data_IF_536781513911
#
_entry.id   IF_536781513911
#
_cell.length_a   1.000
_cell.length_b   1.000
_cell.length_c   1.000
_cell.angle_alpha   90.00
_cell.angle_beta   90.00
_cell.angle_gamma   90.00
#
_symmetry.space_group_name_H-M   'P 1'
#
loop_
_entity.id
_entity.type
_entity.pdbx_description
1 polymer ?
#
# COMPACT_ATOMS: atom_id res chain seq x y z
N UNK A 1 37.56 -7.46 28.16
CA UNK A 1 36.55 -7.68 27.47
C UNK A 1 35.73 -9.14 27.69
N UNK A 2 34.09 -8.35 28.66
CA UNK A 2 33.77 -9.95 28.92
C UNK A 2 33.47 -10.87 27.66
N UNK A 3 34.36 -11.43 27.39
CA UNK A 3 34.02 -12.94 26.78
C UNK A 3 32.49 -13.31 26.48
N UNK A 4 32.55 -13.52 28.48
CA UNK A 4 31.05 -13.92 28.46
C UNK A 4 29.97 -13.51 27.51
N UNK A 5 29.68 -11.61 27.86
CA UNK A 5 28.85 -10.67 26.98
C UNK A 5 29.04 -10.97 25.43
N UNK A 6 30.06 -11.11 25.11
CA UNK A 6 30.52 -11.35 23.45
C UNK A 6 29.51 -12.85 22.77
N UNK A 7 29.78 -13.89 24.19
CA UNK A 7 28.88 -15.42 23.87
C UNK A 7 27.67 -15.46 23.20
N UNK A 8 27.11 -14.52 24.49
CA UNK A 8 25.76 -14.41 24.73
C UNK A 8 24.72 -13.40 23.41
N UNK A 9 25.39 -12.44 23.14
CA UNK A 9 25.28 -11.55 21.73
C UNK A 9 25.46 -12.28 20.06
N UNK A 10 26.23 -12.85 20.23
CA UNK A 10 26.63 -13.61 19.30
C UNK A 10 25.63 -15.02 19.22
N UNK A 11 25.49 -15.49 20.48
CA UNK A 11 24.48 -16.89 19.88
C UNK A 11 22.94 -16.28 20.38
N UNK A 12 22.55 -15.44 20.03
CA UNK A 12 21.54 -14.43 20.31
C UNK A 12 21.38 -13.74 18.61
N UNK A 13 22.50 -13.44 18.19
CA UNK A 13 22.35 -12.91 16.80
C UNK A 13 22.37 -14.27 15.90
N UNK A 14 23.06 -15.28 16.05
CA UNK A 14 23.08 -16.36 15.32
C UNK A 14 21.13 -16.97 15.23
N UNK A 15 21.12 -17.33 16.00
CA UNK A 15 19.17 -17.71 16.33
C UNK A 15 18.29 -16.95 16.01
N UNK A 16 19.09 -15.71 15.72
CA UNK A 16 18.06 -14.55 15.00
C UNK A 16 17.82 -14.79 14.13
N UNK A 17 18.89 -15.07 12.96
CA UNK A 17 19.47 -15.10 11.75
C UNK A 17 19.08 -16.50 11.42
N UNK A 18 19.01 -17.80 12.51
CA UNK A 18 18.53 -18.82 11.78
C UNK A 18 16.86 -19.09 12.02
N UNK A 19 15.98 -18.52 12.74
CA UNK A 19 15.09 -18.04 12.94
C UNK A 19 14.81 -17.41 11.69
N UNK A 20 15.35 -16.07 11.17
CA UNK A 20 14.42 -15.28 9.66
C UNK A 20 14.73 -16.28 8.92
N UNK A 21 15.72 -16.89 8.20
CA UNK A 21 16.02 -17.84 7.05
C UNK A 21 14.77 -18.82 7.62
N UNK A 22 14.71 -19.58 8.40
CA UNK A 22 13.54 -20.43 8.67
C UNK A 22 12.08 -20.04 8.36
N UNK A 23 12.04 -19.20 8.42
CA UNK A 23 10.45 -17.73 7.83
C UNK A 23 11.05 -17.47 6.82
N UNK A 24 11.81 -17.13 6.04
CA UNK A 24 11.98 -17.12 4.54
C UNK A 24 12.32 -18.37 3.70
N UNK A 25 12.27 -19.41 4.53
CA UNK A 25 12.16 -21.13 3.61
C UNK A 25 11.12 -21.22 3.42
N UNK A 26 10.47 -20.57 4.69
CA UNK A 26 8.72 -21.39 4.88
C UNK A 26 7.69 -20.23 4.52
N UNK A 27 7.98 -18.73 3.83
CA UNK A 27 8.06 -18.02 2.80
C UNK A 27 7.72 -18.41 1.18
N UNK A 28 9.34 -19.20 1.15
CA UNK A 28 10.13 -19.90 -0.12
C UNK A 28 8.91 -21.02 -0.76
N UNK A 29 8.58 -22.21 0.46
CA UNK A 29 7.69 -23.48 0.21
C UNK A 29 5.94 -22.31 0.29
N UNK A 30 6.28 -21.26 0.31
CA UNK A 30 4.10 -20.98 0.20
C UNK A 30 4.79 -19.82 -1.06
N UNK A 31 5.75 -19.95 -1.69
CA UNK A 31 6.30 -18.73 -2.86
C UNK A 31 7.15 -19.29 -4.58
N UNK A 32 6.11 -20.21 -4.56
CA UNK A 32 5.17 -19.83 -5.66
C UNK A 32 4.17 -20.76 -5.72
N UNK A 33 2.90 -20.36 -5.69
CA UNK A 33 2.20 -20.02 -6.42
C UNK A 33 2.81 -18.50 -7.22
N UNK A 34 3.09 -19.05 -8.37
CA UNK A 34 3.67 -18.21 -9.48
C UNK A 34 2.05 -16.95 -9.55
N UNK A 35 2.36 -16.12 -8.85
CA UNK A 35 1.60 -14.56 -8.38
C UNK A 35 0.85 -15.34 -9.67
N UNK A 36 -0.69 -15.78 -9.88
CA UNK A 36 -1.23 -15.89 -10.70
C UNK A 36 -2.11 -14.54 -10.35
N UNK A 37 -1.22 -13.79 -12.01
CA UNK A 37 -1.87 -12.48 -11.71
C UNK A 37 -2.99 -13.07 -12.38
N UNK A 38 -4.00 -12.51 -11.10
CA UNK A 38 -5.20 -12.02 -11.40
C UNK A 38 -5.46 -11.07 -12.44
N UNK A 39 -5.48 -11.71 -13.70
CA UNK A 39 -6.01 -10.48 -14.41
C UNK A 39 -6.83 -10.25 -13.96
N UNK A 40 -7.19 -9.23 -13.69
CA UNK A 40 -8.63 -9.21 -13.22
C UNK A 40 -9.32 -8.60 -14.58
N UNK A 41 -9.96 -9.17 -14.92
CA UNK A 41 -10.59 -9.26 -16.22
C UNK A 41 -10.13 -7.68 -17.10
N UNK A 42 -9.53 -8.07 -17.88
CA UNK A 42 -8.77 -6.40 -18.40
C UNK A 42 -9.63 -6.13 -19.84
N UNK A 43 -10.45 -4.72 -19.69
CA UNK A 43 -11.03 -4.59 -20.84
C UNK A 43 -10.20 -4.17 -21.89
N UNK A 44 -10.78 -4.98 -23.24
CA UNK A 44 -9.78 -4.60 -24.42
C UNK A 44 -9.52 -2.96 -24.29
N UNK A 45 -8.63 -2.73 -24.05
CA UNK A 45 -8.71 -0.72 -24.31
C UNK A 45 -8.10 -0.30 -23.57
N UNK A 46 -7.98 -0.34 -22.11
CA UNK A 46 -7.34 0.58 -21.20
C UNK A 46 -6.08 1.10 -20.97
N UNK A 47 -6.08 2.09 -21.28
CA UNK A 47 -4.70 2.62 -20.78
C UNK A 47 -3.60 2.72 -19.22
N UNK A 48 -4.53 2.39 -18.78
CA UNK A 48 -4.65 2.42 -17.04
C UNK A 48 -2.98 1.50 -16.93
N UNK A 49 -3.01 0.19 -17.27
CA UNK A 49 -2.15 -0.72 -16.87
C UNK A 49 -0.94 -0.44 -17.87
N UNK A 50 -0.63 0.30 -18.72
CA UNK A 50 0.56 1.01 -19.03
C UNK A 50 1.20 2.06 -18.35
N UNK A 51 0.22 3.13 -17.93
CA UNK A 51 0.08 3.78 -17.10
C UNK A 51 0.78 3.92 -15.89
N UNK A 52 0.62 2.45 -15.19
CA UNK A 52 1.51 2.27 -13.56
C UNK A 52 2.34 1.36 -14.22
N UNK A 53 2.23 1.02 -14.99
CA UNK A 53 4.36 0.35 -15.52
C UNK A 53 5.00 1.26 -15.91
N UNK A 54 4.35 2.83 -16.57
CA UNK A 54 5.64 3.58 -16.31
C UNK A 54 6.03 4.09 -15.00
N UNK A 55 4.81 4.11 -14.05
CA UNK A 55 4.71 4.80 -12.72
C UNK A 55 5.73 4.29 -12.04
N UNK A 56 5.43 3.06 -12.10
CA UNK A 56 6.29 1.68 -10.92
C UNK A 56 7.83 1.60 -11.68
N UNK A 57 8.38 2.31 -12.96
CA UNK A 57 9.63 1.90 -13.12
C UNK A 57 9.98 3.45 -12.88
N UNK A 58 9.57 4.33 -12.52
CA UNK A 58 9.85 5.51 -11.90
C UNK A 58 10.30 5.43 -10.73
N UNK A 59 9.89 5.10 -9.65
CA UNK A 59 10.37 4.42 -8.39
C UNK A 59 9.81 5.89 -7.84
N UNK A 60 10.85 5.92 -6.58
CA UNK A 60 10.22 7.06 -6.18
C UNK A 60 9.61 8.45 -6.43
N UNK A 61 10.27 8.59 -7.30
CA UNK A 61 9.99 9.74 -7.97
C UNK A 61 8.29 9.82 -8.44
N UNK A 62 7.83 8.55 -8.81
CA UNK A 62 6.36 8.73 -9.36
C UNK A 62 5.72 9.12 -7.77
N UNK A 63 6.04 9.35 -6.90
CA UNK A 63 5.58 9.40 -5.68
C UNK A 63 4.89 11.31 -5.53
N UNK A 64 5.81 12.05 -5.93
CA UNK A 64 5.68 13.34 -6.24
C UNK A 64 5.04 13.67 -7.75
N UNK A 65 4.92 12.67 -8.55
CA UNK A 65 3.48 12.96 -9.30
C UNK A 65 2.31 12.67 -9.61
N UNK A 66 1.69 13.78 -9.65
CA UNK A 66 0.18 13.89 -9.78
C UNK A 66 -0.80 13.02 -10.48
N UNK A 67 -0.29 12.87 -11.45
CA UNK A 67 -0.21 11.66 -12.37
C UNK A 67 -0.21 10.52 -11.97
N UNK A 68 1.16 9.97 -11.62
CA UNK A 68 0.97 8.66 -11.18
C UNK A 68 -0.06 8.33 -9.63
N UNK A 69 -0.19 8.97 -9.23
CA UNK A 69 -0.89 8.90 -7.53
C UNK A 69 -2.27 8.99 -8.46
N UNK A 70 -2.57 9.93 -9.65
CA UNK A 70 -4.17 9.52 -9.73
C UNK A 70 -4.20 7.96 -10.06
N UNK A 71 -3.27 7.97 -11.31
CA UNK A 71 -3.15 6.44 -11.96
C UNK A 71 -3.45 5.01 -10.59
N UNK A 72 -2.34 4.92 -9.56
CA UNK A 72 -2.72 4.35 -8.55
C UNK A 72 -4.33 4.73 -7.69
N UNK A 73 -4.61 5.50 -7.40
CA UNK A 73 -6.27 5.80 -6.63
C UNK A 73 -6.89 5.20 -7.92
N UNK A 74 -7.03 5.16 -8.73
CA UNK A 74 -7.79 4.76 -10.00
C UNK A 74 -7.80 3.14 -9.56
N UNK A 75 -6.93 2.73 -9.90
CA UNK A 75 -6.45 1.14 -10.12
C UNK A 75 -7.03 0.76 -8.64
N UNK A 76 -6.76 1.69 -7.32
CA UNK A 76 -7.24 1.10 -6.44
C UNK A 76 -9.16 1.28 -6.21
N UNK A 77 -9.77 2.03 -6.74
CA UNK A 77 -11.34 2.56 -6.82
C UNK A 77 -11.38 1.20 -7.82
N UNK A 78 -10.98 0.83 -8.51
CA UNK A 78 -11.44 -0.37 -9.86
C UNK A 78 -11.56 -1.52 -8.94
N UNK A 79 -9.96 -1.51 -8.17
CA UNK A 79 -9.92 -2.70 -7.57
C UNK A 79 -11.16 -2.99 -6.14
N UNK A 80 -11.30 -1.62 -5.59
CA UNK A 80 -12.43 -1.75 -4.45
C UNK A 80 -13.59 -2.09 -5.26
N UNK A 81 -13.88 -1.98 -6.59
CA UNK A 81 -15.27 -2.20 -7.17
C UNK A 81 -16.23 -0.44 -7.30
N UNK A 82 -15.28 0.91 -6.90
CA UNK A 82 -16.26 1.63 -6.77
C UNK A 82 -16.61 2.38 -7.73
N UNK A 83 -16.18 1.64 -9.00
CA UNK A 83 -16.72 2.34 -10.28
C UNK A 83 -17.48 1.84 -10.80
N UNK A 84 -18.55 1.24 -9.87
CA UNK A 84 -20.16 0.74 -10.22
C UNK A 84 -20.54 1.96 -9.53
N UNK A 85 -20.48 2.61 -8.67
CA UNK A 85 -20.90 4.07 -7.98
C UNK A 85 -20.54 4.92 -9.06
N UNK A 86 -21.42 5.24 -10.09
CA UNK A 86 -21.73 6.74 -10.59
C UNK A 86 -21.38 7.72 -9.50
N UNK A 87 -20.89 8.69 -9.52
CA UNK A 87 -20.80 9.53 -8.76
C UNK A 87 -21.98 10.11 -8.75
N UNK A 88 -23.16 9.86 -8.47
CA UNK A 88 -24.33 11.47 -8.63
C UNK A 88 -23.11 12.26 -7.93
N UNK A 89 -24.34 13.57 -8.48
CA UNK A 89 -23.57 14.69 -8.94
C UNK A 89 -23.41 15.24 -7.26
N UNK A 90 -22.22 15.21 -6.53
CA UNK A 90 -21.67 15.83 -5.19
C UNK A 90 -22.59 17.54 -5.08
N UNK A 91 -24.05 17.78 -4.86
CA UNK A 91 -24.46 18.69 -4.24
C UNK A 91 -23.88 19.05 -3.14
N UNK A 92 -22.59 19.76 -3.14
CA UNK A 92 -21.75 20.35 -2.48
C UNK A 92 -23.22 21.16 -0.82
N UNK A 93 -22.98 19.78 0.05
CA UNK A 93 -23.60 20.11 1.01
C UNK A 93 -22.37 20.54 1.89
N UNK A 94 -21.95 21.87 1.20
CA UNK A 94 -20.94 22.35 2.49
C UNK A 94 -21.61 22.00 4.04
N UNK A 95 -20.79 21.90 5.16
CA UNK A 95 -21.70 21.36 5.99
C UNK A 95 -21.50 23.08 6.99
N UNK A 96 -22.83 23.56 7.50
CA UNK A 96 -22.65 24.73 8.03
C UNK A 96 -21.69 24.48 9.56
N UNK A 97 -20.58 24.41 9.49
CA UNK A 97 -19.52 24.58 10.36
C UNK A 97 -19.68 25.91 10.73
N UNK A 98 -20.69 26.78 11.30
CA UNK A 98 -20.56 28.35 12.03
C UNK A 98 -21.86 28.46 12.96
N UNK A 99 -21.72 27.72 14.01
CA UNK A 99 -22.06 28.13 14.96
C UNK A 99 -21.68 27.56 16.52
N UNK A 100 -20.24 28.25 16.81
CA UNK A 100 -19.74 28.00 17.74
C UNK A 100 -20.36 28.85 18.99
N UNK A 101 -21.06 28.80 19.86
CA UNK A 101 -21.86 29.64 20.75
C UNK A 101 -20.42 29.89 21.99
N UNK A 102 -20.81 31.54 22.38
CA UNK A 102 -19.70 31.86 22.65
C UNK A 102 -19.57 30.85 24.38
N UNK A 103 -18.39 30.88 24.48
CA UNK A 103 -18.19 30.21 26.42
C UNK A 103 -18.74 31.34 27.01
N UNK A 104 -20.19 31.16 27.92
CA UNK A 104 -20.73 32.26 28.47
C UNK A 104 -20.00 31.17 29.99
N UNK A 105 -18.93 32.26 30.67
CA UNK A 105 -19.01 32.23 32.49
C UNK A 105 -19.63 31.60 33.14
N UNK A 106 -19.14 30.92 33.91
CA UNK A 106 -19.31 30.54 35.36
C UNK A 106 -18.44 30.05 36.58
#
# INVERSE_FOLDING_TARGET
MDTKLVARIAAGAFVAVALAMTVLTLHEERAEPLSEMIAAWEPDGDPLPGQLKACAAMGEKALSSPDCRAAWAEKRRRFLGLEAREPLPATQTEPPYSEQPPAEDR
#
